data_IF_899435642879
#
_entry.id   IF_899435642879
#
_cell.length_a   1.000
_cell.length_b   1.000
_cell.length_c   1.000
_cell.angle_alpha   90.00
_cell.angle_beta   90.00
_cell.angle_gamma   90.00
#
_symmetry.space_group_name_H-M   'P 1'
#
loop_
_entity.id
_entity.type
_entity.pdbx_description
1 polymer ?
#
# COMPACT_ATOMS: atom_id res chain seq x y z
N UNK A 1 -0.24 -11.15 0.86
CA UNK A 1 -1.44 -9.89 1.00
C UNK A 1 -2.17 -9.64 -0.09
N UNK A 2 -2.18 -9.16 -1.12
CA UNK A 2 -3.08 -9.13 -2.14
C UNK A 2 -4.18 -9.56 -2.11
N UNK A 3 -3.76 -11.31 -2.64
CA UNK A 3 -4.54 -12.55 -2.64
C UNK A 3 -5.43 -12.72 -1.45
N UNK A 4 -4.91 -12.92 -0.35
CA UNK A 4 -5.78 -12.96 1.03
C UNK A 4 -6.65 -11.79 1.52
N UNK A 5 -6.24 -10.74 0.89
CA UNK A 5 -7.83 -9.41 0.78
C UNK A 5 -8.77 -9.86 -0.11
N UNK A 6 -8.31 -10.59 -1.15
CA UNK A 6 -9.30 -11.05 -2.29
C UNK A 6 -10.37 -12.71 -1.57
N UNK A 7 -9.45 -12.97 -1.02
CA UNK A 7 -10.00 -14.35 -0.45
C UNK A 7 -11.02 -14.12 0.57
N UNK A 8 -10.99 -12.78 1.12
CA UNK A 8 -12.20 -12.36 2.42
C UNK A 8 -13.20 -11.29 1.67
N UNK A 9 -13.23 -11.67 0.51
CA UNK A 9 -14.08 -9.99 -0.26
C UNK A 9 -13.51 -8.64 0.31
N UNK A 10 -12.51 -8.88 0.55
CA UNK A 10 -12.11 -7.15 0.79
C UNK A 10 -11.32 -6.43 -0.61
N UNK A 11 -11.88 -5.08 -0.76
CA UNK A 11 -11.18 -4.57 -2.22
C UNK A 11 -9.79 -4.47 -1.00
N UNK A 12 -8.66 -5.08 -2.26
CA UNK A 12 -6.66 -5.07 -1.64
C UNK A 12 -6.88 -3.22 -1.65
N UNK A 13 -7.05 -2.73 -2.48
CA UNK A 13 -6.06 -1.44 -2.42
C UNK A 13 -7.06 -0.40 -1.00
N UNK A 14 -8.42 -0.87 -0.88
CA UNK A 14 -8.79 0.41 0.18
C UNK A 14 -7.89 -0.46 1.69
N UNK A 15 -7.98 -1.76 1.87
CA UNK A 15 -7.07 -2.17 3.09
C UNK A 15 -5.94 -1.59 2.89
N UNK A 16 -5.31 -1.78 2.02
CA UNK A 16 -3.65 -1.11 2.11
C UNK A 16 -3.54 0.28 2.48
N UNK A 17 -4.21 1.09 1.71
CA UNK A 17 -4.23 2.80 1.61
C UNK A 17 -4.63 2.25 3.47
N UNK A 18 -5.62 2.19 4.12
CA UNK A 18 -6.27 2.51 5.03
C UNK A 18 -4.98 1.77 6.36
N UNK A 19 -4.37 1.02 6.07
CA UNK A 19 -3.29 0.27 7.08
C UNK A 19 -1.84 1.97 6.62
N UNK A 20 -1.86 2.06 5.40
CA UNK A 20 -0.56 2.60 5.97
C UNK A 20 -1.23 4.42 6.45
N UNK A 21 -2.31 4.74 6.07
CA UNK A 21 -2.57 6.21 6.86
C UNK A 21 -2.80 5.63 8.23
N UNK A 22 -3.79 4.97 8.87
CA UNK A 22 -3.99 4.77 10.15
C UNK A 22 -2.84 3.73 10.94
N UNK A 23 -2.18 3.04 10.52
CA UNK A 23 -1.53 2.41 11.11
C UNK A 23 -1.58 1.01 11.58
N UNK A 24 -3.15 0.57 11.60
CA UNK A 24 -4.07 0.12 12.35
C UNK A 24 -4.05 -1.66 11.76
N UNK A 25 -3.41 -2.39 12.71
CA UNK A 25 -3.19 -3.32 11.46
C UNK A 25 -4.69 -4.47 11.28
N UNK A 26 -5.80 -4.09 11.96
CA UNK A 26 -6.89 -4.87 11.66
C UNK A 26 -7.21 -4.71 10.09
N UNK A 27 -6.43 -3.34 9.56
CA UNK A 27 -7.15 -3.45 7.89
C UNK A 27 -6.54 -4.71 7.15
N UNK A 28 -5.25 -5.04 7.57
CA UNK A 28 -4.85 -5.99 7.11
C UNK A 28 -5.26 -7.59 7.69
N UNK A 29 -5.73 -8.43 7.02
CA UNK A 29 -5.84 -9.76 7.41
C UNK A 29 -4.89 -10.78 7.90
N UNK A 30 -5.17 -11.54 8.73
CA UNK A 30 -4.62 -12.68 9.03
C UNK A 30 -4.15 -14.13 8.46
N UNK A 31 -4.66 -14.13 7.27
CA UNK A 31 -4.68 -15.20 6.42
C UNK A 31 -3.26 -15.02 5.58
N UNK A 32 -2.72 -16.20 4.86
CA UNK A 32 -1.65 -16.38 4.65
C UNK A 32 -0.55 -15.42 4.74
N UNK A 33 0.28 -15.09 6.37
CA UNK A 33 1.05 -14.82 6.94
C UNK A 33 1.08 -12.81 6.24
N UNK A 34 -0.30 -12.56 6.02
CA UNK A 34 -0.34 -11.05 5.38
C UNK A 34 -0.56 -9.71 5.89
N UNK A 35 -0.29 -10.07 7.13
CA UNK A 35 -0.01 -8.94 8.43
C UNK A 35 1.20 -8.94 8.92
N UNK A 36 1.76 -9.77 8.70
CA UNK A 36 3.55 -10.15 9.09
C UNK A 36 4.51 -9.85 7.77
N UNK A 37 3.72 -9.89 6.89
CA UNK A 37 4.76 -9.28 5.60
C UNK A 37 4.67 -7.71 5.53
N UNK A 38 3.48 -7.76 5.57
CA UNK A 38 3.49 -5.74 5.68
C UNK A 38 3.86 -5.10 6.93
N UNK A 39 4.17 -5.70 7.82
CA UNK A 39 5.15 -5.42 9.39
C UNK A 39 6.45 -5.63 9.11
N UNK A 40 7.37 -6.34 8.18
CA UNK A 40 8.35 -6.42 8.00
C UNK A 40 8.94 -4.84 7.49
N UNK A 41 8.10 -4.09 7.20
CA UNK A 41 8.53 -2.72 6.55
C UNK A 41 7.81 -1.49 7.37
N UNK A 42 8.67 -0.81 7.82
CA UNK A 42 8.11 0.47 8.28
C UNK A 42 7.06 1.30 6.67
N UNK A 43 5.97 1.95 7.48
CA UNK A 43 4.98 2.28 6.43
C UNK A 43 5.51 3.16 6.02
N UNK A 44 6.34 4.50 6.28
CA UNK A 44 7.07 5.23 6.07
C UNK A 44 7.54 5.20 4.76
N UNK A 45 8.59 3.84 4.84
CA UNK A 45 9.05 3.07 3.95
C UNK A 45 8.43 2.74 2.61
N UNK A 46 7.36 2.09 3.05
CA UNK A 46 6.22 1.52 1.54
C UNK A 46 5.76 2.85 1.05
N UNK A 47 5.22 4.12 1.90
CA UNK A 47 4.57 5.03 0.96
C UNK A 47 6.06 5.83 0.35
N UNK A 48 7.08 6.12 0.99
CA UNK A 48 8.21 6.02 -0.17
C UNK A 48 8.28 5.87 -1.50
N UNK A 49 8.87 4.56 -1.54
CA UNK A 49 8.85 3.68 -2.68
C UNK A 49 7.51 3.60 -3.51
N UNK A 50 6.37 3.92 -3.04
CA UNK A 50 5.00 4.51 -3.86
C UNK A 50 5.13 5.53 -4.42
N UNK A 51 5.62 6.56 -4.02
CA UNK A 51 5.68 8.01 -4.12
C UNK A 51 6.77 7.80 -5.37
N UNK A 52 7.77 7.11 -5.03
CA UNK A 52 9.41 6.87 -5.96
C UNK A 52 8.57 6.59 -7.52
N UNK A 53 7.77 5.30 -6.95
CA UNK A 53 7.48 4.27 -8.26
C UNK A 53 6.38 5.42 -8.77
N UNK A 54 5.50 6.16 -8.66
CA UNK A 54 4.87 6.66 -9.18
C UNK A 54 5.17 7.96 -9.82
N UNK A 55 6.24 9.01 -9.19
CA UNK A 55 6.85 9.76 -10.00
C UNK A 55 7.82 9.11 -10.99
N UNK A 56 8.78 7.95 -11.14
CA UNK A 56 9.34 7.51 -11.93
C UNK A 56 8.28 6.84 -12.75
N UNK A 57 7.44 6.72 -12.65
CA UNK A 57 6.54 6.18 -13.70
C UNK A 57 5.96 7.16 -14.58
N UNK A 58 5.75 8.47 -14.20
CA UNK A 58 4.82 9.57 -14.44
C UNK A 58 5.81 10.67 -14.70
N UNK A 59 6.72 10.49 -15.45
CA UNK A 59 7.78 11.70 -15.41
C UNK A 59 7.47 13.12 -16.20
N UNK A 60 6.16 13.51 -16.51
CA UNK A 60 6.02 13.87 -17.45
C UNK A 60 4.45 15.10 -17.06
N UNK A 61 4.00 14.92 -15.75
CA UNK A 61 2.75 16.10 -15.68
C UNK A 61 2.96 17.09 -14.59
N UNK A 62 4.86 17.29 -14.54
CA UNK A 62 5.07 18.45 -13.66
C UNK A 62 5.46 19.35 -14.70
N UNK A 63 5.53 19.34 -16.06
CA UNK A 63 5.88 20.43 -16.83
C UNK A 63 4.84 20.86 -17.98
N UNK A 64 4.20 21.85 -17.29
CA UNK A 64 3.19 22.58 -17.67
C UNK A 64 2.52 23.50 -16.78
N UNK A 65 2.80 24.77 -16.05
CA UNK A 65 2.58 25.84 -17.14
C UNK A 65 3.51 27.19 -16.66
N UNK A 66 4.47 27.48 -17.45
CA UNK A 66 5.13 28.70 -17.65
C UNK A 66 4.89 29.33 -18.94
#
# INVERSE_FOLDING_TARGET
MYRSLEEKGYNPYNQIVGYLISGDPAYIPRNLDARNLIRRHERDEIIEELVRFYLDNHPNESKGTD
#
